data_IF_948020789530
#
_entry.id   IF_948020789530
#
_cell.length_a   1.000
_cell.length_b   1.000
_cell.length_c   1.000
_cell.angle_alpha   90.00
_cell.angle_beta   90.00
_cell.angle_gamma   90.00
#
_symmetry.space_group_name_H-M   'P 1'
#
loop_
_entity.id
_entity.type
_entity.pdbx_description
1 polymer ?
#
# COMPACT_ATOMS: atom_id res chain seq x y z
N UNK A 1 0.14 -12.49 -12.96
CA UNK A 1 -1.09 -11.80 -12.26
C UNK A 1 -2.27 -12.80 -12.48
N UNK A 2 -2.97 -12.52 -13.53
CA UNK A 2 -4.21 -12.52 -14.04
C UNK A 2 -4.10 -13.83 -14.15
N UNK A 3 -3.46 -14.69 -15.04
CA UNK A 3 -3.57 -15.68 -15.77
C UNK A 3 -3.78 -16.74 -13.83
N UNK A 4 -2.85 -16.70 -12.73
CA UNK A 4 -2.82 -17.21 -12.01
C UNK A 4 -4.37 -16.91 -11.12
N UNK A 5 -4.73 -16.24 -10.95
CA UNK A 5 -6.14 -15.94 -10.35
C UNK A 5 -7.43 -16.81 -11.38
N UNK A 6 -7.16 -16.79 -12.43
CA UNK A 6 -8.02 -17.27 -13.58
C UNK A 6 -7.87 -19.07 -13.03
N UNK A 7 -6.38 -19.71 -13.46
CA UNK A 7 -6.21 -20.82 -13.04
C UNK A 7 -6.71 -21.17 -11.17
N UNK A 8 -6.77 -20.40 -10.39
CA UNK A 8 -6.87 -20.61 -9.09
C UNK A 8 -8.77 -20.81 -9.03
N UNK A 9 -9.40 -19.55 -9.86
CA UNK A 9 -10.66 -19.71 -9.88
C UNK A 9 -10.88 -21.10 -10.67
N UNK A 10 -10.88 -21.05 -11.43
CA UNK A 10 -11.20 -22.54 -12.25
C UNK A 10 -10.71 -23.55 -11.26
N UNK A 11 -9.80 -23.82 -10.67
CA UNK A 11 -9.32 -24.92 -10.00
C UNK A 11 -10.12 -25.35 -8.73
N UNK A 12 -10.91 -23.80 -8.50
CA UNK A 12 -11.39 -23.69 -7.08
C UNK A 12 -12.93 -24.58 -7.20
N UNK A 13 -13.28 -24.32 -8.48
CA UNK A 13 -14.44 -24.73 -8.77
C UNK A 13 -14.57 -26.46 -9.11
N UNK A 14 -13.64 -27.18 -9.25
CA UNK A 14 -13.04 -28.89 -9.52
C UNK A 14 -13.25 -29.04 -8.26
N UNK A 15 -12.61 -28.48 -7.24
CA UNK A 15 -12.01 -28.91 -6.25
C UNK A 15 -13.81 -29.35 -4.95
N UNK A 16 -14.11 -30.43 -4.32
CA UNK A 16 -15.14 -29.76 -3.63
C UNK A 16 -15.14 -28.92 -2.17
N UNK A 17 -16.07 -27.78 -2.25
CA UNK A 17 -15.53 -26.88 -1.14
C UNK A 17 -14.23 -25.99 -1.22
N UNK A 18 -13.78 -25.84 -2.75
CA UNK A 18 -12.38 -25.05 -3.30
C UNK A 18 -13.34 -24.20 -2.91
N UNK A 19 -11.94 -22.76 -2.38
CA UNK A 19 -12.11 -21.63 -2.23
C UNK A 19 -11.03 -20.95 -2.69
N UNK A 20 -11.23 -19.49 -3.36
CA UNK A 20 -10.58 -18.67 -3.70
C UNK A 20 -9.99 -17.68 -2.41
N UNK A 21 -8.67 -17.61 -2.22
CA UNK A 21 -8.42 -16.86 -1.04
C UNK A 21 -6.57 -15.56 -1.42
N UNK A 22 -6.76 -14.83 -1.48
CA UNK A 22 -6.42 -13.45 -1.91
C UNK A 22 -7.16 -12.19 -1.88
N UNK A 23 -6.13 -11.06 -1.12
CA UNK A 23 -6.61 -9.76 -1.08
C UNK A 23 -7.20 -8.88 -2.17
N UNK A 24 -7.63 -8.90 -2.99
CA UNK A 24 -8.33 -8.10 -4.09
C UNK A 24 -9.57 -8.20 -3.47
N UNK A 25 -10.64 -7.43 -3.53
CA UNK A 25 -11.83 -7.70 -3.47
C UNK A 25 -12.44 -6.84 -5.36
N UNK A 26 -13.42 -7.74 -5.44
CA UNK A 26 -14.75 -7.12 -6.56
C UNK A 26 -15.94 -7.52 -6.48
N UNK A 27 -16.62 -7.13 -7.03
CA UNK A 27 -18.21 -7.13 -6.78
C UNK A 27 -18.52 -8.89 -6.47
N UNK A 28 -19.23 -9.24 -5.17
CA UNK A 28 -19.06 -10.29 -4.87
C UNK A 28 -18.06 -11.36 -4.53
N UNK A 29 -16.77 -10.77 -4.27
CA UNK A 29 -15.90 -11.78 -3.61
C UNK A 29 -15.39 -10.09 -2.56
N UNK A 30 -16.20 -10.07 -1.82
CA UNK A 30 -15.44 -9.21 -0.89
C UNK A 30 -15.25 -9.66 0.59
N UNK A 31 -16.03 -10.84 1.17
CA UNK A 31 -15.83 -10.92 2.71
C UNK A 31 -14.24 -11.53 2.77
N UNK A 32 -13.76 -12.36 1.80
CA UNK A 32 -12.29 -12.54 1.96
C UNK A 32 -11.27 -11.54 2.39
N UNK A 33 -11.33 -10.90 0.96
CA UNK A 33 -10.97 -9.33 1.38
C UNK A 33 -10.51 -8.76 2.72
N UNK A 34 -12.04 -8.42 2.72
CA UNK A 34 -12.32 -7.67 4.17
C UNK A 34 -11.15 -8.31 5.53
N UNK A 35 -11.25 -10.11 5.71
CA UNK A 35 -11.16 -10.35 6.90
C UNK A 35 -9.18 -9.99 6.46
N UNK A 36 -8.36 -10.50 5.11
CA UNK A 36 -7.12 -10.36 4.72
C UNK A 36 -6.83 -8.70 5.32
N UNK A 37 -7.59 -7.98 4.97
CA UNK A 37 -7.43 -6.46 5.41
C UNK A 37 -7.49 -6.18 6.68
N UNK A 38 -8.89 -6.69 7.20
CA UNK A 38 -8.35 -6.90 8.96
C UNK A 38 -7.31 -7.63 9.70
N UNK A 39 -6.30 -8.33 8.95
CA UNK A 39 -5.50 -8.98 9.01
C UNK A 39 -4.01 -8.10 9.11
N UNK A 40 -4.11 -7.24 8.13
CA UNK A 40 -3.09 -6.11 7.98
C UNK A 40 -2.98 -5.39 9.02
N UNK A 41 -4.24 -5.00 9.76
CA UNK A 41 -4.25 -4.30 10.50
C UNK A 41 -3.54 -4.36 12.02
N UNK A 42 -2.92 -5.62 11.95
CA UNK A 42 -1.98 -6.14 13.17
C UNK A 42 -0.81 -5.31 12.76
N UNK A 43 -0.69 -5.22 11.66
CA UNK A 43 0.74 -4.32 11.52
C UNK A 43 0.64 -2.68 11.92
N UNK A 44 -0.26 -2.37 11.46
CA UNK A 44 -0.87 -0.83 11.96
C UNK A 44 -1.05 -0.78 13.32
N UNK A 45 -1.54 -1.43 14.01
CA UNK A 45 -1.71 -1.45 15.73
C UNK A 45 -0.32 -1.78 16.54
N UNK A 46 0.64 -2.73 15.89
CA UNK A 46 1.64 -2.74 16.47
C UNK A 46 2.61 -1.16 15.80
N UNK A 47 2.53 -0.87 14.95
CA UNK A 47 3.10 0.27 14.84
C UNK A 47 2.93 1.71 15.70
N UNK A 48 1.43 1.75 16.05
CA UNK A 48 1.51 2.62 16.93
C UNK A 48 1.54 2.55 18.20
N UNK A 49 1.67 1.07 18.52
CA UNK A 49 1.79 0.36 20.16
C UNK A 49 3.54 0.98 20.27
N UNK A 50 4.32 0.66 19.01
CA UNK A 50 6.00 1.23 19.86
C UNK A 50 5.87 2.36 19.27
N UNK A 51 5.39 3.67 18.45
CA UNK A 51 5.42 4.62 18.61
C UNK A 51 5.28 5.15 19.48
N UNK A 52 4.14 4.97 20.53
CA UNK A 52 3.51 5.05 22.00
C UNK A 52 4.83 4.78 23.19
N UNK A 53 5.43 3.84 22.50
CA UNK A 53 6.67 2.89 23.86
C UNK A 53 7.52 3.76 23.35
N UNK A 54 8.04 4.27 22.14
CA UNK A 54 9.30 5.09 22.02
C UNK A 54 8.46 7.01 22.57
N UNK A 55 7.49 7.10 22.74
CA UNK A 55 7.12 8.62 23.25
C UNK A 55 6.82 9.13 22.10
N UNK A 56 6.31 8.60 20.78
CA UNK A 56 6.02 9.12 19.78
C UNK A 56 4.67 9.48 19.08
N UNK A 57 4.15 9.79 20.25
CA UNK A 57 2.12 10.22 19.98
C UNK A 57 1.43 10.12 19.04
N UNK A 58 2.06 11.04 17.51
CA UNK A 58 1.11 11.36 16.71
C UNK A 58 2.07 11.58 15.76
N UNK A 59 2.63 10.55 14.44
CA UNK A 59 3.37 11.02 13.64
C UNK A 59 3.05 12.57 12.74
N UNK A 60 3.95 12.58 11.97
CA UNK A 60 3.59 13.91 10.81
C UNK A 60 2.61 13.20 10.10
N UNK A 61 3.25 12.12 9.25
CA UNK A 61 3.01 11.31 8.14
C UNK A 61 3.52 9.62 7.99
N UNK A 62 2.08 9.46 7.58
CA UNK A 62 2.65 7.95 7.44
C UNK A 62 2.45 7.73 5.48
N UNK A 63 3.78 7.15 5.48
CA UNK A 63 3.75 6.33 4.01
C UNK A 63 3.39 4.84 3.60
N UNK A 64 2.85 4.21 2.79
CA UNK A 64 2.22 2.99 2.69
C UNK A 64 2.32 2.74 0.88
N UNK A 65 2.93 1.37 1.29
CA UNK A 65 3.09 0.94 -0.28
C UNK A 65 1.93 0.29 -1.04
N UNK A 66 1.12 0.58 -2.50
CA UNK A 66 0.52 0.03 -2.43
C UNK A 66 0.21 -0.70 -4.17
N UNK A 67 -0.03 -2.01 -4.00
CA UNK A 67 -0.05 -2.56 -5.17
C UNK A 67 -1.82 -2.35 -5.41
N UNK A 68 -2.40 -3.62 -5.60
CA UNK A 68 -4.42 -3.13 -5.41
C UNK A 68 -5.02 -2.74 -4.04
N UNK A 69 -3.96 -2.55 -3.45
CA UNK A 69 -4.80 -0.94 -2.32
C UNK A 69 -4.96 -2.10 -0.92
N UNK A 70 -5.44 -3.41 -0.96
CA UNK A 70 -5.59 -3.91 0.24
C UNK A 70 -4.81 -3.95 1.65
N UNK A 71 -3.30 -3.56 1.67
CA UNK A 71 -2.76 -3.39 2.44
C UNK A 71 -2.94 -1.67 3.13
N UNK A 72 -2.65 -0.82 2.17
CA UNK A 72 -3.00 0.62 2.09
C UNK A 72 -4.01 0.92 2.57
N UNK A 73 -5.07 0.14 1.77
CA UNK A 73 -6.67 0.83 2.78
C UNK A 73 -6.31 0.17 3.90
N UNK A 74 -6.00 -0.75 4.69
CA UNK A 74 -6.25 -1.42 6.09
C UNK A 74 -5.47 -0.44 6.62
N UNK A 75 -3.92 -0.16 6.65
CA UNK A 75 -3.21 0.83 7.45
C UNK A 75 -3.64 2.68 7.07
N UNK A 76 -4.37 2.87 5.90
CA UNK A 76 -5.12 4.23 6.09
C UNK A 76 -6.08 4.11 6.85
N UNK A 77 -7.25 3.18 7.03
CA UNK A 77 -8.52 3.33 7.93
C UNK A 77 -8.38 3.43 9.14
N UNK A 78 -6.91 2.64 9.64
CA UNK A 78 -6.76 2.09 10.95
C UNK A 78 -6.18 3.80 11.48
N UNK A 79 -5.15 4.27 11.04
CA UNK A 79 -4.60 5.27 11.20
C UNK A 79 -5.43 6.09 11.47
N UNK A 80 -6.53 6.31 9.96
CA UNK A 80 -7.98 7.69 10.29
C UNK A 80 -8.55 7.14 11.53
N UNK A 81 -9.21 6.71 11.90
CA UNK A 81 -9.56 6.17 12.90
C UNK A 81 -8.84 6.20 14.33
N UNK A 82 -7.59 5.76 14.35
CA UNK A 82 -7.33 5.96 15.58
C UNK A 82 -6.82 7.44 16.03
N UNK A 83 -6.64 8.19 14.99
CA UNK A 83 -6.31 9.83 15.06
C UNK A 83 -7.94 10.80 14.82
N UNK A 84 -8.53 9.88 15.29
CA UNK A 84 -9.76 10.85 14.20
C UNK A 84 -10.07 11.67 15.23
N UNK A 85 -10.01 11.58 16.77
CA UNK A 85 -9.36 13.04 17.36
C UNK A 85 -8.70 14.14 18.13
N UNK A 86 -7.92 13.98 17.17
CA UNK A 86 -6.30 14.41 17.35
C UNK A 86 -6.52 15.69 16.36
N UNK A 87 -6.00 16.93 16.90
CA UNK A 87 -6.17 18.27 16.29
C UNK A 87 -5.01 18.35 14.92
N UNK A 88 -4.24 18.00 15.07
CA UNK A 88 -3.06 17.56 13.95
C UNK A 88 -2.77 16.20 13.50
N UNK A 89 -3.80 15.66 12.75
CA UNK A 89 -3.72 14.37 11.86
C UNK A 89 -2.41 14.22 10.97
N UNK A 90 -2.45 13.02 10.87
CA UNK A 90 -1.04 12.68 10.47
C UNK A 90 -1.08 13.09 8.48
N UNK A 91 -0.89 13.10 7.44
CA UNK A 91 -0.75 12.94 6.59
C UNK A 91 -0.99 11.46 5.60
N UNK A 92 -2.15 11.23 5.21
CA UNK A 92 -1.73 9.65 4.41
C UNK A 92 -1.17 9.47 3.18
N UNK A 93 0.03 9.12 3.45
CA UNK A 93 0.48 8.99 1.85
C UNK A 93 0.61 7.67 1.04
N UNK A 94 0.14 7.51 -0.11
CA UNK A 94 -0.04 6.08 -1.09
C UNK A 94 1.18 6.12 -1.62
N UNK A 95 1.55 4.61 -1.90
CA UNK A 95 2.87 5.32 -2.82
C UNK A 95 2.80 3.61 -3.66
N UNK A 96 2.73 4.04 -4.68
CA UNK A 96 2.46 3.04 -6.02
C UNK A 96 3.79 3.03 -7.11
N UNK A 97 3.79 1.72 -7.47
CA UNK A 97 4.84 1.49 -8.67
C UNK A 97 4.22 2.45 -10.05
N UNK A 98 5.12 2.97 -10.34
CA UNK A 98 4.82 3.74 -11.82
C UNK A 98 4.25 3.42 -12.68
N UNK A 99 4.76 2.00 -13.12
CA UNK A 99 4.22 0.80 -14.21
C UNK A 99 2.74 0.21 -14.07
N UNK A 100 2.54 0.83 -12.61
CA UNK A 100 0.95 0.03 -12.18
C UNK A 100 0.17 0.69 -11.47
N UNK A 101 0.05 2.10 -11.19
CA UNK A 101 -0.11 3.19 -10.34
C UNK A 101 -1.81 3.13 -11.10
N UNK A 102 -2.77 2.25 -10.61
CA UNK A 102 -3.85 2.09 -10.51
C UNK A 102 -4.49 3.29 -9.97
N UNK A 103 -4.57 3.46 -8.68
CA UNK A 103 -4.65 3.86 -7.46
C UNK A 103 -4.94 5.48 -7.66
N UNK A 104 -3.68 6.04 -7.84
CA UNK A 104 -2.80 7.41 -8.23
C UNK A 104 -3.87 7.73 -9.97
N UNK A 105 -4.11 6.60 -10.77
CA UNK A 105 -5.04 7.42 -11.57
C UNK A 105 -6.35 7.38 -11.35
N UNK A 106 -6.95 6.63 -10.30
CA UNK A 106 -8.15 7.21 -10.11
C UNK A 106 -8.15 8.08 -9.49
N UNK A 107 -7.24 8.69 -8.46
CA UNK A 107 -7.26 9.86 -7.60
C UNK A 107 -7.31 11.18 -8.60
N UNK A 108 -6.31 10.90 -9.79
CA UNK A 108 -6.14 12.08 -10.52
C UNK A 108 -7.12 12.44 -11.45
N UNK A 109 -7.82 11.32 -11.97
CA UNK A 109 -9.21 11.24 -12.52
C UNK A 109 -10.43 12.03 -11.40
N UNK A 110 -10.60 12.37 -10.42
CA UNK A 110 -11.33 12.89 -9.27
C UNK A 110 -13.15 12.65 -9.49
N UNK A 111 -13.27 11.41 -10.30
CA UNK A 111 -14.52 11.04 -10.35
C UNK A 111 -15.16 10.17 -9.37
N UNK A 112 -14.39 9.67 -8.50
CA UNK A 112 -14.58 8.99 -7.31
C UNK A 112 -14.47 7.36 -7.87
N UNK A 113 -13.94 7.36 -9.42
CA UNK A 113 -14.06 5.52 -9.57
C UNK A 113 -12.80 5.16 -9.75
N UNK A 114 -12.76 4.00 -9.51
CA UNK A 114 -11.70 2.91 -9.39
C UNK A 114 -11.14 2.93 -11.25
N UNK A 115 -9.89 2.78 -11.47
CA UNK A 115 -9.19 3.22 -12.73
C UNK A 115 -7.98 1.64 -12.58
N UNK A 116 -8.35 1.26 -14.14
CA UNK A 116 -7.13 0.41 -14.31
C UNK A 116 -6.20 0.46 -15.09
N UNK A 117 -5.13 0.17 -15.24
CA UNK A 117 -3.66 0.22 -15.35
C UNK A 117 -3.84 -1.36 -16.60
N UNK A 118 -3.53 -0.97 -18.20
CA UNK A 118 -3.35 -2.00 -18.53
C UNK A 118 -1.93 -1.76 -19.47
N UNK A 119 -1.28 -2.94 -19.89
CA UNK A 119 -0.33 -3.39 -20.64
C UNK A 119 0.91 -3.79 -19.83
N UNK A 120 2.20 -3.93 -20.03
CA UNK A 120 3.31 -4.17 -19.49
C UNK A 120 3.62 -3.39 -17.71
N UNK A 121 3.40 -4.06 -16.87
CA UNK A 121 3.23 -3.73 -15.62
C UNK A 121 4.33 -3.70 -14.91
N UNK A 122 5.51 -3.73 -15.67
CA UNK A 122 7.11 -4.36 -15.22
C UNK A 122 7.66 -3.14 -14.58
N UNK A 123 7.95 -3.92 -13.32
CA UNK A 123 8.61 -2.93 -12.32
C UNK A 123 9.48 -3.89 -11.42
N UNK A 124 10.87 -3.56 -10.37
CA UNK A 124 11.07 -4.22 -10.03
C UNK A 124 10.35 -4.34 -8.46
N UNK A 125 9.59 -3.58 -8.34
CA UNK A 125 8.31 -3.62 -7.62
C UNK A 125 7.79 -4.87 -7.30
N UNK A 126 7.61 -5.94 -7.36
CA UNK A 126 6.92 -6.79 -7.92
C UNK A 126 5.80 -7.45 -7.47
N UNK A 127 5.80 -6.97 -6.03
CA UNK A 127 4.69 -6.86 -4.91
C UNK A 127 3.64 -6.05 -5.13
N UNK A 128 4.10 -4.84 -5.89
CA UNK A 128 3.13 -4.05 -6.46
C UNK A 128 2.87 -3.76 -7.67
N UNK A 129 3.38 -5.05 -8.58
CA UNK A 129 2.99 -5.07 -10.70
C UNK A 129 1.42 -5.30 -10.37
N UNK A 130 0.36 -4.60 -10.28
CA UNK A 130 -1.14 -4.86 -10.24
C UNK A 130 -1.70 -3.62 -10.32
N UNK A 131 -2.35 -3.95 -11.70
CA UNK A 131 -2.76 -2.98 -12.83
C UNK A 131 -4.61 -2.56 -12.26
N UNK A 132 -5.13 -3.20 -11.17
CA UNK A 132 -6.33 -3.36 -10.84
C UNK A 132 -6.91 -3.17 -9.40
N UNK A 133 -7.57 -2.47 -9.05
CA UNK A 133 -7.38 -1.62 -7.49
C UNK A 133 -8.66 -2.99 -6.59
N UNK A 134 -8.26 -3.33 -5.85
CA UNK A 134 -8.97 -3.86 -4.51
C UNK A 134 -10.22 -3.08 -4.42
N UNK A 135 -11.67 -3.21 -5.03
CA UNK A 135 -12.86 -2.05 -4.85
C UNK A 135 -13.09 -1.68 -3.35
N UNK A 136 -13.29 -2.65 -2.13
CA UNK A 136 -13.51 -2.16 -1.05
C UNK A 136 -12.17 -0.90 -0.51
N UNK A 137 -10.92 -1.15 -0.86
CA UNK A 137 -9.91 -0.52 -0.29
C UNK A 137 -9.99 0.97 -0.87
N UNK A 138 -10.63 0.84 -2.45
CA UNK A 138 -10.16 2.36 -3.20
C UNK A 138 -11.18 2.97 -2.04
N UNK A 139 -12.62 2.49 -2.03
CA UNK A 139 -13.64 3.41 -1.01
C UNK A 139 -12.93 4.02 0.00
N UNK A 140 -11.91 3.23 0.80
CA UNK A 140 -10.96 3.62 2.21
C UNK A 140 -10.22 4.53 1.34
N UNK A 141 -9.62 4.07 0.55
CA UNK A 141 -8.17 5.41 0.55
C UNK A 141 -9.06 6.81 -0.56
N UNK A 142 -9.83 6.70 -1.45
CA UNK A 142 -10.17 7.87 -1.94
C UNK A 142 -10.90 8.86 -0.65
N UNK A 143 -11.52 8.47 0.24
CA UNK A 143 -12.23 9.08 1.32
C UNK A 143 -11.00 9.56 2.21
N UNK A 144 -9.70 8.61 2.13
CA UNK A 144 -9.17 9.06 3.93
C UNK A 144 -7.96 9.41 3.66
N UNK A 145 -7.08 8.65 2.03
CA UNK A 145 -6.17 9.40 1.79
C UNK A 145 -5.31 10.99 1.10
N UNK A 146 -4.63 11.18 1.97
CA UNK A 146 -4.02 12.58 1.69
C UNK A 146 -3.95 12.81 0.39
N UNK A 147 -2.29 12.07 0.19
CA UNK A 147 -1.49 11.73 -1.32
C UNK A 147 -1.98 10.68 -1.69
N UNK A 148 -1.82 10.57 -3.29
CA UNK A 148 -1.14 9.19 -3.96
C UNK A 148 0.05 9.59 -4.87
N UNK A 149 1.36 8.71 -4.62
CA UNK A 149 2.25 9.16 -5.38
C UNK A 149 2.76 7.78 -6.70
N UNK A 150 2.92 8.10 -7.50
CA UNK A 150 3.18 7.16 -9.49
C UNK A 150 4.95 7.29 -8.70
N UNK A 151 5.26 6.48 -8.11
CA UNK A 151 7.08 6.29 -8.50
C UNK A 151 7.96 5.35 -8.67
N UNK A 152 8.57 6.18 -9.39
CA UNK A 152 9.59 5.39 -10.36
C UNK A 152 10.90 4.48 -9.70
N UNK A 153 11.02 2.92 -10.30
CA UNK A 153 12.15 2.36 -9.32
C UNK A 153 13.38 2.18 -8.96
N UNK A 154 13.28 3.60 -9.66
CA UNK A 154 14.66 4.47 -8.54
C UNK A 154 14.06 4.55 -7.21
N UNK A 155 13.36 4.52 -6.92
CA UNK A 155 12.84 5.31 -5.33
C UNK A 155 13.17 4.10 -4.43
N UNK A 156 12.77 2.59 -5.25
CA UNK A 156 12.93 1.65 -4.27
C UNK A 156 13.95 1.17 -4.18
N UNK A 157 15.01 1.43 -5.17
CA UNK A 157 16.51 1.20 -5.00
C UNK A 157 17.14 2.18 -4.38
N UNK A 158 16.36 3.58 -3.86
CA UNK A 158 16.84 4.24 -3.03
C UNK A 158 16.74 3.62 -1.68
N UNK A 159 15.53 3.60 -1.55
CA UNK A 159 15.02 3.17 -0.27
C UNK A 159 15.66 1.80 0.05
N UNK A 160 16.32 1.06 -0.56
CA UNK A 160 16.57 -0.25 0.06
C UNK A 160 17.94 0.03 0.55
N UNK A 161 18.78 1.28 -0.32
CA UNK A 161 20.40 1.74 -0.03
C UNK A 161 20.53 1.95 1.00
N UNK A 162 19.35 2.88 1.65
CA UNK A 162 19.07 4.24 2.67
C UNK A 162 18.84 3.11 3.91
N UNK A 163 18.21 1.93 3.60
CA UNK A 163 17.82 1.02 4.71
C UNK A 163 19.24 0.08 4.84
N UNK A 164 19.53 -0.42 3.94
CA UNK A 164 20.70 -0.98 4.12
C UNK A 164 21.94 -0.98 4.54
N UNK A 165 22.08 0.74 4.39
CA UNK A 165 23.54 1.38 4.80
C UNK A 165 22.93 2.71 5.72
N UNK A 166 22.74 2.58 6.81
CA UNK A 166 22.09 3.88 7.47
C UNK A 166 23.43 4.58 8.31
N UNK A 167 23.53 5.45 8.67
CA UNK A 167 24.31 6.35 9.27
C UNK A 167 24.26 5.76 10.70
N UNK A 168 25.99 6.21 10.98
CA UNK A 168 26.61 5.94 12.44
C UNK A 168 25.22 5.89 13.53
N UNK A 169 25.21 5.43 14.22
CA UNK A 169 23.69 5.00 15.18
C UNK A 169 22.39 4.31 14.93
N UNK A 170 21.99 4.17 13.68
CA UNK A 170 20.96 3.90 13.34
C UNK A 170 20.82 2.35 13.24
N UNK A 171 19.88 1.43 13.00
CA UNK A 171 19.80 0.21 12.81
C UNK A 171 19.93 -0.54 11.40
N UNK A 172 20.25 -1.22 10.57
CA UNK A 172 20.05 -1.59 9.07
C UNK A 172 18.91 -2.36 9.38
N UNK A 173 18.42 -1.69 8.42
CA UNK A 173 16.82 -2.26 7.73
C UNK A 173 17.06 -3.38 6.29
N UNK A 174 16.89 -4.77 6.41
CA UNK A 174 16.72 -4.89 5.32
C UNK A 174 15.10 -5.22 4.42
N UNK A 175 15.22 -4.83 3.32
CA UNK A 175 14.07 -4.87 2.93
C UNK A 175 13.91 -5.00 1.44
N UNK A 176 12.68 -6.02 0.84
CA UNK A 176 12.56 -5.52 -0.46
C UNK A 176 12.06 -4.70 -1.14
N UNK A 177 12.08 -4.23 -2.37
CA UNK A 177 12.03 -3.28 -3.21
C UNK A 177 9.94 -2.58 -3.15
N UNK A 178 9.44 -3.37 -3.33
CA UNK A 178 8.08 -3.08 -3.01
C UNK A 178 7.87 -2.53 -1.38
N UNK A 179 8.65 -3.03 -0.28
CA UNK A 179 8.29 -2.65 1.11
C UNK A 179 9.40 -1.24 1.05
N UNK A 180 10.61 -0.68 0.21
CA UNK A 180 11.76 -0.08 -0.01
C UNK A 180 11.15 1.22 -0.15
N UNK A 181 10.06 0.97 -1.09
CA UNK A 181 9.50 2.38 -1.76
C UNK A 181 9.28 3.71 -0.67
N UNK A 182 8.22 3.61 0.27
CA UNK A 182 7.78 4.35 0.83
C UNK A 182 8.99 5.68 1.74
N UNK A 183 10.15 4.42 1.96
CA UNK A 183 11.75 4.79 2.50
C UNK A 183 12.28 5.91 1.63
N UNK A 184 12.36 5.21 0.50
CA UNK A 184 13.20 5.89 -0.96
C UNK A 184 12.48 7.34 -1.38
N UNK A 185 11.12 7.07 -1.31
CA UNK A 185 10.56 8.50 -1.32
C UNK A 185 10.70 9.66 -0.20
N UNK A 186 10.65 8.87 0.70
CA UNK A 186 11.05 10.23 2.12
C UNK A 186 12.67 11.06 1.79
N UNK A 187 12.97 9.80 1.96
CA UNK A 187 14.74 10.22 0.77
C UNK A 187 14.95 11.22 -0.27
N UNK A 188 14.15 10.76 -1.46
CA UNK A 188 14.12 11.52 -2.75
C UNK A 188 13.59 12.76 -2.15
N UNK A 189 12.56 13.63 -1.41
CA UNK A 189 11.63 14.66 -1.22
C UNK A 189 12.27 15.50 -0.39
N UNK A 190 13.61 14.78 1.15
CA UNK A 190 14.33 15.51 2.14
C UNK A 190 15.38 15.97 0.89
N UNK A 191 15.74 15.51 -0.06
CA UNK A 191 17.23 15.53 -1.06
C UNK A 191 16.69 16.57 -2.37
N UNK A 192 15.86 16.64 -2.46
CA UNK A 192 15.88 17.01 -3.89
C UNK A 192 15.55 19.13 -3.32
N UNK A 193 16.40 19.34 -4.01
CA UNK A 193 16.34 21.19 -4.34
C UNK A 193 14.78 21.50 -4.61
N UNK A 194 14.65 22.76 -4.12
CA UNK A 194 13.30 23.39 -4.30
C UNK A 194 12.59 23.84 -5.58
#
# INVERSE_FOLDING_TARGET
YDECVRLATKKSKEVPNGVVVQDTAWEGYEEIPNWIMQGYGTMAMETANQLEADNCKVPTHVFVQAGVGSLAGSVVGYFTNLYSNVAKKPKLVVVEAAAAACLYKGAVADDGKPRIVEGDLETIMAGLACGEPNTVSWDILRNHADVFVSAPDWVARLGMRVGGAPIKGDTPITTGESGAVPLGLVMALMTMPE
#
